data_IF_021194420530
#
_entry.id   IF_021194420530
#
_cell.length_a   1.000
_cell.length_b   1.000
_cell.length_c   1.000
_cell.angle_alpha   90.00
_cell.angle_beta   90.00
_cell.angle_gamma   90.00
#
_symmetry.space_group_name_H-M   'P 1'
#
loop_
_entity.id
_entity.type
_entity.pdbx_description
1 polymer ?
#
# COMPACT_ATOMS: atom_id res chain seq x y z
N UNK A 1 10.59 9.05 -2.59
CA UNK A 1 9.73 7.83 -3.02
C UNK A 1 9.93 6.63 -1.82
N UNK A 2 8.94 6.34 -1.70
CA UNK A 2 8.50 5.16 -0.97
C UNK A 2 9.48 3.66 -1.96
N UNK A 3 10.02 2.88 -0.76
CA UNK A 3 10.46 2.17 -1.53
C UNK A 3 10.21 1.11 -0.52
N UNK A 4 10.01 -0.52 -0.52
CA UNK A 4 10.00 -1.60 0.57
C UNK A 4 11.62 -2.08 0.57
N UNK A 5 11.59 -1.51 2.24
CA UNK A 5 13.10 -1.93 3.12
C UNK A 5 13.35 -3.23 3.75
N UNK A 6 12.07 -3.91 4.48
CA UNK A 6 11.85 -4.92 5.07
C UNK A 6 10.85 -5.91 4.61
N UNK A 7 10.72 -6.66 4.93
CA UNK A 7 9.27 -7.98 5.02
C UNK A 7 9.52 -9.17 6.04
N UNK A 8 8.38 -8.86 6.83
CA UNK A 8 8.40 -10.27 7.64
C UNK A 8 7.40 -10.99 6.98
N UNK A 9 7.69 -11.99 6.30
CA UNK A 9 6.37 -12.85 6.39
C UNK A 9 5.67 -13.35 7.82
N UNK A 10 4.27 -13.33 7.32
CA UNK A 10 3.19 -13.58 8.60
C UNK A 10 3.84 -15.29 8.65
N UNK A 11 4.10 -15.71 10.05
CA UNK A 11 3.99 -17.37 10.41
C UNK A 11 2.93 -18.03 11.10
N UNK A 12 2.78 -18.85 11.57
CA UNK A 12 1.34 -19.22 12.85
C UNK A 12 1.79 -19.22 14.06
N UNK A 13 0.86 -17.83 14.69
CA UNK A 13 1.33 -17.09 15.39
C UNK A 13 2.02 -15.64 15.63
N UNK A 14 2.76 -15.31 14.56
CA UNK A 14 3.29 -13.95 14.43
C UNK A 14 2.57 -13.20 13.14
N UNK A 15 1.66 -12.32 13.49
CA UNK A 15 1.65 -11.29 12.73
C UNK A 15 3.06 -10.83 11.55
N UNK A 16 2.67 -10.83 10.10
CA UNK A 16 3.35 -10.55 9.07
C UNK A 16 3.59 -8.80 8.80
N UNK A 17 4.33 -8.52 8.38
CA UNK A 17 4.42 -6.99 8.12
C UNK A 17 5.08 -6.44 6.77
N UNK A 18 4.75 -5.50 6.03
CA UNK A 18 5.97 -5.13 4.90
C UNK A 18 6.29 -3.66 5.50
N UNK A 19 7.67 -2.99 5.66
CA UNK A 19 7.90 -1.67 6.06
C UNK A 19 8.30 -0.90 4.56
N UNK A 20 7.62 0.02 4.54
CA UNK A 20 8.22 1.32 2.92
C UNK A 20 9.06 2.34 4.61
N UNK A 21 9.93 2.79 3.45
CA UNK A 21 10.31 3.76 3.80
C UNK A 21 10.52 5.04 2.65
N UNK A 22 10.60 6.20 3.53
CA UNK A 22 10.39 7.19 2.08
C UNK A 22 12.22 7.33 2.18
N UNK A 23 12.80 7.07 1.04
CA UNK A 23 14.08 7.66 0.38
C UNK A 23 14.23 8.34 -0.25
N UNK A 24 13.54 9.42 -0.26
CA UNK A 24 13.72 10.73 -1.02
C UNK A 24 13.25 11.77 -0.08
N UNK A 25 14.01 12.98 -0.74
CA UNK A 25 14.41 14.27 -0.24
C UNK A 25 13.03 15.07 -0.02
N UNK A 26 12.22 14.36 -0.28
CA UNK A 26 10.59 15.20 -0.15
C UNK A 26 9.80 14.51 0.61
N UNK A 27 8.64 15.08 0.83
CA UNK A 27 7.62 14.24 1.64
C UNK A 27 6.49 13.89 -0.03
N UNK A 28 6.56 12.30 0.96
CA UNK A 28 5.33 11.87 -0.69
C UNK A 28 3.91 11.68 0.13
N UNK A 29 3.32 12.01 -0.88
CA UNK A 29 1.52 11.37 -0.16
C UNK A 29 1.72 9.54 -0.14
N UNK A 30 0.75 9.00 0.68
CA UNK A 30 0.79 7.51 1.28
C UNK A 30 -0.39 7.50 0.18
N UNK A 31 -1.67 8.08 -0.18
CA UNK A 31 -2.81 8.09 -1.12
C UNK A 31 -2.02 7.55 -2.39
N UNK A 32 -2.78 6.40 -3.26
CA UNK A 32 -2.22 6.35 -4.22
C UNK A 32 -1.16 5.21 -4.73
N UNK A 33 -0.54 5.06 -3.08
CA UNK A 33 0.63 3.75 -3.70
C UNK A 33 -0.32 2.78 -3.43
N UNK A 34 0.10 1.09 -3.63
CA UNK A 34 -0.12 -0.30 -3.39
C UNK A 34 0.71 -1.03 -2.71
N UNK A 35 0.33 -2.60 -2.48
CA UNK A 35 1.14 -3.59 -2.46
C UNK A 35 0.53 -4.91 -3.26
N UNK A 36 1.27 -5.40 -4.24
CA UNK A 36 0.64 -6.51 -4.73
C UNK A 36 1.55 -7.66 -4.70
N UNK A 37 1.38 -8.44 -5.06
CA UNK A 37 2.07 -9.83 -5.36
C UNK A 37 2.04 -9.81 -7.43
N UNK A 38 2.91 -10.83 -7.85
CA UNK A 38 2.80 -10.86 -8.73
C UNK A 38 1.51 -11.72 -9.69
N UNK A 39 0.67 -11.20 -9.01
CA UNK A 39 -0.59 -11.56 -9.59
C UNK A 39 -1.45 -10.45 -10.77
N UNK A 40 -0.51 -9.67 -9.98
CA UNK A 40 -0.98 -8.58 -10.74
C UNK A 40 0.00 -8.23 -12.37
N UNK A 41 1.30 -9.04 -12.52
CA UNK A 41 1.80 -9.17 -13.41
C UNK A 41 1.52 -10.43 -14.77
N UNK A 42 0.39 -11.56 -13.70
CA UNK A 42 0.06 -12.33 -14.16
C UNK A 42 -1.56 -12.46 -14.76
N UNK A 43 -1.98 -11.06 -14.62
CA UNK A 43 -3.30 -11.11 -15.21
C UNK A 43 -4.19 -12.13 -14.54
N UNK A 44 -4.01 -11.92 -13.43
CA UNK A 44 -4.79 -13.17 -12.51
C UNK A 44 -5.56 -12.65 -11.71
N UNK A 45 -7.07 -11.96 -11.61
CA UNK A 45 -8.03 -11.19 -10.92
C UNK A 45 -8.40 -11.72 -9.97
N UNK A 46 -8.57 -12.92 -9.58
CA UNK A 46 -8.88 -13.35 -8.39
C UNK A 46 -7.92 -12.97 -7.23
N UNK A 47 -7.22 -13.99 -7.83
CA UNK A 47 -5.58 -13.45 -6.65
C UNK A 47 -5.52 -12.31 -6.66
N UNK A 48 -5.34 -11.31 -7.65
CA UNK A 48 -4.68 -10.15 -7.38
C UNK A 48 -5.99 -9.23 -6.62
N UNK A 49 -7.47 -9.47 -6.42
CA UNK A 49 -8.07 -8.81 -5.65
C UNK A 49 -7.98 -9.39 -4.39
N UNK A 50 -6.90 -10.62 -3.25
CA UNK A 50 -6.77 -10.97 -2.35
C UNK A 50 -5.45 -10.24 -1.70
N UNK A 51 -4.35 -10.32 -2.74
CA UNK A 51 -3.64 -10.20 -2.37
C UNK A 51 -3.18 -8.09 -2.74
N UNK A 52 -3.61 -7.66 -2.94
CA UNK A 52 -3.50 -6.20 -3.03
C UNK A 52 -3.73 -5.17 -2.16
N UNK A 53 -3.41 -4.46 -1.65
CA UNK A 53 -3.33 -3.44 -0.47
C UNK A 53 -3.05 -2.07 -1.12
N UNK A 54 -4.24 -1.10 -1.31
CA UNK A 54 -4.23 -0.01 -1.56
C UNK A 54 -4.53 0.45 -0.43
N UNK A 55 -3.23 1.64 -0.18
CA UNK A 55 -2.83 2.82 0.83
C UNK A 55 -4.29 4.04 0.64
N UNK A 56 -5.31 4.09 1.77
CA UNK A 56 -6.24 5.00 1.41
C UNK A 56 -6.08 6.41 2.69
N UNK A 57 -5.10 6.33 3.02
CA UNK A 57 -4.48 7.51 4.01
C UNK A 57 -3.93 8.69 3.44
N UNK A 58 -4.76 9.39 3.20
CA UNK A 58 -4.40 11.02 2.60
C UNK A 58 -2.99 11.66 3.69
N UNK A 59 -1.93 10.98 3.51
CA UNK A 59 -0.92 11.44 4.87
C UNK A 59 0.14 11.71 4.14
N UNK A 60 1.20 12.86 4.67
CA UNK A 60 2.16 12.87 3.93
C UNK A 60 3.28 12.39 4.72
N UNK A 61 3.88 11.10 4.15
CA UNK A 61 5.28 10.94 4.66
C UNK A 61 6.58 11.38 4.25
N UNK A 62 7.03 11.92 5.25
CA UNK A 62 8.30 12.64 5.20
C UNK A 62 9.39 11.85 4.82
N UNK A 63 10.58 12.49 4.40
CA UNK A 63 11.84 12.15 4.44
C UNK A 63 12.28 11.12 5.31
N UNK A 64 12.70 9.96 5.35
CA UNK A 64 13.57 8.51 6.15
C UNK A 64 12.41 8.41 6.65
N UNK A 65 10.98 8.82 7.03
CA UNK A 65 9.81 8.19 7.54
C UNK A 65 9.45 6.60 7.43
N UNK A 66 9.32 5.91 7.88
CA UNK A 66 8.53 4.73 7.57
C UNK A 66 6.90 4.50 7.50
N UNK A 67 6.66 3.35 6.70
CA UNK A 67 5.08 3.21 6.74
C UNK A 67 5.18 1.39 7.34
N UNK A 68 4.06 1.18 8.05
CA UNK A 68 4.42 -0.12 8.42
C UNK A 68 2.98 -0.84 7.87
N UNK A 69 2.78 -2.24 7.09
CA UNK A 69 1.45 -2.17 6.53
C UNK A 69 1.28 -3.75 7.50
N UNK A 70 0.69 -3.60 8.77
CA UNK A 70 0.59 -5.16 9.42
C UNK A 70 -0.58 -5.89 8.61
N UNK A 71 0.00 -7.31 8.67
CA UNK A 71 -1.47 -8.22 8.47
C UNK A 71 -2.71 -7.96 9.49
N UNK A 72 -2.30 -7.86 10.52
CA UNK A 72 -3.58 -7.97 11.41
C UNK A 72 -4.21 -7.02 11.82
N UNK A 73 -5.36 -7.16 12.41
CA UNK A 73 -6.66 -6.35 12.77
C UNK A 73 -5.65 -4.36 13.39
N UNK A 74 -6.19 -3.82 13.47
CA UNK A 74 -5.75 -2.28 13.99
C UNK A 74 -6.43 -1.27 12.89
N UNK A 75 -6.59 -0.52 13.58
CA UNK A 75 -6.80 1.45 13.04
C UNK A 75 -5.66 1.85 12.60
N UNK A 76 -5.82 2.52 11.12
CA UNK A 76 -4.45 3.45 10.35
C UNK A 76 -4.27 4.42 11.72
N UNK A 77 -3.06 4.80 11.72
CA UNK A 77 -2.55 5.86 12.32
C UNK A 77 -0.77 6.25 12.48
N UNK A 78 -0.56 6.67 13.08
CA UNK A 78 0.85 7.37 13.73
C UNK A 78 1.38 6.92 14.75
N UNK A 79 2.57 6.17 15.09
CA UNK A 79 2.84 5.37 16.32
C UNK A 79 4.77 5.90 16.20
N UNK A 80 4.29 5.93 17.45
CA UNK A 80 6.00 6.47 18.40
C UNK A 80 6.80 5.17 17.84
N UNK A 81 8.09 4.93 17.62
CA UNK A 81 8.96 3.86 17.74
C UNK A 81 9.75 4.01 18.67
N UNK A 82 10.79 2.60 19.30
CA UNK A 82 11.47 2.28 20.21
C UNK A 82 12.33 3.39 20.38
N UNK A 83 13.20 4.07 18.58
CA UNK A 83 13.85 5.09 18.60
C UNK A 83 13.85 6.43 18.32
N UNK A 84 12.39 6.61 19.34
CA UNK A 84 11.85 7.94 19.08
C UNK A 84 11.36 8.41 17.72
N UNK A 85 11.50 8.29 16.99
CA UNK A 85 11.00 8.21 15.54
C UNK A 85 9.49 7.72 15.32
N UNK A 86 8.94 8.56 14.45
CA UNK A 86 7.26 8.45 14.10
C UNK A 86 7.09 7.01 12.99
N UNK A 87 6.27 6.47 12.65
CA UNK A 87 6.18 5.04 11.54
C UNK A 87 4.46 5.70 11.30
N UNK A 88 4.01 5.60 10.42
CA UNK A 88 2.60 5.35 9.66
C UNK A 88 2.30 4.22 9.72
N UNK A 89 1.68 3.77 10.94
CA UNK A 89 1.07 1.89 10.91
C UNK A 89 -0.41 1.80 10.14
N UNK A 90 -0.22 0.75 8.97
CA UNK A 90 -1.39 0.47 8.35
C UNK A 90 -1.79 -0.95 8.68
N UNK A 91 -2.95 -0.95 8.67
CA UNK A 91 -3.88 -2.82 8.88
C UNK A 91 -4.14 -2.94 8.05
N UNK A 92 -3.75 -4.09 7.58
CA UNK A 92 -4.87 -5.12 6.42
C UNK A 92 -6.08 -5.61 6.51
N UNK A 93 -5.83 -5.69 8.04
CA UNK A 93 -6.83 -6.32 8.95
C UNK A 93 -7.75 -7.61 8.22
N UNK A 94 -6.93 -8.96 7.45
CA UNK A 94 -6.83 -9.72 7.52
C UNK A 94 -6.05 -10.72 8.64
N UNK A 95 -7.20 -12.03 8.60
CA UNK A 95 -6.93 -13.25 9.70
C UNK A 95 -6.05 -14.05 9.09
N UNK A 96 -5.78 -14.34 8.06
CA UNK A 96 -4.94 -14.92 7.01
C UNK A 96 -3.52 -14.40 7.08
N UNK A 97 -2.26 -15.34 6.96
CA UNK A 97 -0.97 -14.44 5.78
C UNK A 97 -1.60 -14.50 4.21
N UNK A 98 -1.70 -13.10 4.00
CA UNK A 98 -1.69 -12.81 2.45
C UNK A 98 -0.81 -13.40 1.66
N UNK A 99 0.24 -13.12 1.43
CA UNK A 99 1.36 -13.68 1.11
C UNK A 99 2.11 -14.78 1.29
N UNK A 100 2.25 -15.66 0.60
CA UNK A 100 3.04 -17.06 1.03
C UNK A 100 4.48 -17.12 0.87
N UNK A 101 5.33 -17.73 1.74
CA UNK A 101 6.92 -17.65 1.91
C UNK A 101 7.32 -17.69 0.55
N UNK A 102 8.15 -16.86 0.30
CA UNK A 102 8.92 -16.89 -1.26
C UNK A 102 8.19 -16.20 -2.62
N UNK A 103 6.94 -15.55 -2.30
CA UNK A 103 5.89 -14.32 -3.30
C UNK A 103 7.02 -13.25 -3.33
N UNK A 104 6.96 -13.04 -4.42
CA UNK A 104 7.42 -11.51 -4.70
C UNK A 104 6.47 -10.55 -4.77
N UNK A 105 6.73 -9.59 -3.71
CA UNK A 105 5.94 -8.64 -3.77
C UNK A 105 6.43 -6.92 -4.34
N UNK A 106 5.20 -6.12 -4.70
CA UNK A 106 5.89 -5.17 -5.31
C UNK A 106 5.01 -4.11 -5.00
N UNK A 107 5.67 -2.80 -5.61
CA UNK A 107 5.15 -1.40 -4.70
C UNK A 107 5.10 -0.90 -5.87
N UNK A 108 3.71 -0.34 -6.32
CA UNK A 108 3.42 0.32 -7.36
C UNK A 108 2.66 1.46 -6.62
N UNK A 109 2.61 2.84 -7.44
CA UNK A 109 2.37 4.47 -7.44
C UNK A 109 2.24 4.59 -8.88
N UNK A 110 1.02 5.57 -8.61
CA UNK A 110 0.60 6.73 -9.58
C UNK A 110 1.58 6.90 -10.08
N UNK A 111 1.93 7.15 -11.45
CA UNK A 111 2.86 7.91 -12.35
C UNK A 111 2.57 9.11 -13.05
N UNK A 112 0.67 8.75 -13.23
CA UNK A 112 0.21 9.92 -14.00
C UNK A 112 -1.43 9.55 -14.02
N UNK A 113 -2.07 11.03 -13.75
CA UNK A 113 -3.18 10.86 -13.89
C UNK A 113 -4.02 11.60 -14.45
N UNK A 114 -5.51 11.56 -15.70
CA UNK A 114 -6.04 12.26 -16.30
C UNK A 114 -7.58 11.60 -16.11
N UNK A 115 -8.67 13.01 -15.84
CA UNK A 115 -9.72 12.42 -16.29
C UNK A 115 -10.21 12.33 -17.95
N UNK A 116 -10.75 11.04 -17.62
CA UNK A 116 -11.80 11.16 -19.56
C UNK A 116 -12.73 12.09 -19.08
N UNK A 117 -12.92 12.69 -20.34
CA UNK A 117 -13.42 13.93 -21.00
C UNK A 117 -15.06 13.24 -21.16
N UNK A 118 -15.92 14.06 -20.43
CA UNK A 118 -17.44 13.33 -20.42
C UNK A 118 -18.07 13.77 -22.15
N UNK A 119 -18.28 12.71 -22.68
CA UNK A 119 -18.63 13.64 -24.04
C UNK A 119 -20.41 13.49 -23.37
N UNK A 120 -20.76 14.39 -23.23
CA UNK A 120 -22.50 14.45 -22.75
C UNK A 120 -22.57 14.81 -24.43
N UNK A 121 -23.64 13.47 -24.83
CA UNK A 121 -24.38 14.24 -25.83
C UNK A 121 -25.51 15.17 -25.56
N UNK A 122 -25.68 16.26 -25.96
CA UNK A 122 -26.79 17.17 -25.54
C UNK A 122 -27.59 16.72 -26.59
N UNK A 123 -28.51 15.66 -26.06
CA UNK A 123 -29.72 15.77 -27.08
C UNK A 123 -30.45 16.93 -27.16
N UNK A 124 -30.22 17.48 -28.47
CA UNK A 124 -31.00 18.88 -28.51
C UNK A 124 -32.92 18.44 -29.14
N UNK A 125 -33.36 18.55 -27.88
CA UNK A 125 -34.72 18.38 -28.37
C UNK A 125 -35.25 19.21 -29.57
N UNK A 126 -36.12 18.91 -30.33
CA UNK A 126 -37.02 19.24 -30.95
C UNK A 126 -37.99 20.86 -30.76
#
# INVERSE_FOLDING_TARGET
MLRIVEICPSTRGRGGYVVLQNCGLVSVNLKGWAICSEAYLQNDPERLAQEIYIFKADEAIQPYTRVVLLHGKGEDGWTDTIDGRKAYCAYWNSTTPIWKPGARIHLLHIQGSQKVPSNEVVAVSP
#
